data_IF_552104699016
#
_entry.id   IF_552104699016
#
_cell.length_a   1.000
_cell.length_b   1.000
_cell.length_c   1.000
_cell.angle_alpha   90.00
_cell.angle_beta   90.00
_cell.angle_gamma   90.00
#
_symmetry.space_group_name_H-M   'P 1'
#
loop_
_entity.id
_entity.type
_entity.pdbx_description
1 polymer ?
#
# COMPACT_ATOMS: atom_id res chain seq x y z
N UNK A 1 -4.47 -0.34 -27.32
CA UNK A 1 -4.28 -1.93 -26.17
C UNK A 1 -5.25 -1.34 -24.64
N UNK A 2 -6.38 -2.87 -24.01
CA UNK A 2 -6.90 -2.62 -23.10
C UNK A 2 -5.77 -2.76 -22.01
N UNK A 3 -5.39 -2.24 -21.46
CA UNK A 3 -5.28 -2.12 -19.93
C UNK A 3 -5.75 -2.73 -18.87
N UNK A 4 -7.03 -2.39 -18.72
CA UNK A 4 -7.83 -3.24 -17.72
C UNK A 4 -8.03 -4.51 -17.86
N UNK A 5 -8.51 -4.91 -19.22
CA UNK A 5 -9.17 -6.37 -19.44
C UNK A 5 -7.36 -7.22 -19.40
N UNK A 6 -6.18 -6.34 -19.56
CA UNK A 6 -5.37 -7.36 -19.28
C UNK A 6 -4.51 -6.96 -17.44
N UNK A 7 -5.10 -6.22 -17.01
CA UNK A 7 -5.26 -6.28 -15.05
C UNK A 7 -5.74 -7.65 -14.77
N UNK A 8 -7.09 -7.46 -15.08
CA UNK A 8 -8.07 -8.53 -15.04
C UNK A 8 -7.63 -10.35 -15.38
N UNK A 9 -7.20 -10.09 -16.22
CA UNK A 9 -6.32 -11.41 -16.71
C UNK A 9 -5.31 -11.72 -15.81
N UNK A 10 -4.07 -10.60 -15.64
CA UNK A 10 -3.21 -10.78 -14.56
C UNK A 10 -3.10 -11.70 -13.11
N UNK A 11 -4.67 -11.05 -12.47
CA UNK A 11 -5.02 -11.39 -11.63
C UNK A 11 -5.79 -12.41 -11.09
N UNK A 12 -6.55 -12.56 -12.13
CA UNK A 12 -6.84 -14.10 -11.97
C UNK A 12 -6.23 -14.90 -12.45
N UNK A 13 -5.02 -14.76 -13.43
CA UNK A 13 -3.88 -15.90 -13.68
C UNK A 13 -3.35 -16.33 -12.19
N UNK A 14 -3.03 -14.87 -11.29
CA UNK A 14 -2.31 -15.22 -9.93
C UNK A 14 -3.50 -15.63 -9.13
N UNK A 15 -4.45 -15.51 -8.81
CA UNK A 15 -5.78 -15.67 -7.97
C UNK A 15 -5.35 -17.96 -8.28
N UNK A 16 -5.70 -18.13 -9.37
CA UNK A 16 -5.77 -19.37 -9.50
C UNK A 16 -4.26 -20.05 -9.58
N UNK A 17 -2.89 -19.76 -9.94
CA UNK A 17 -1.84 -20.26 -9.59
C UNK A 17 -0.73 -19.70 -8.33
N UNK A 18 -1.51 -18.93 -7.38
CA UNK A 18 -0.73 -18.63 -5.97
C UNK A 18 -1.47 -19.33 -4.94
N UNK A 19 -0.44 -19.37 -3.81
CA UNK A 19 -1.70 -20.07 -2.64
C UNK A 19 -2.08 -19.22 -1.99
N UNK A 20 -2.75 -19.04 -1.71
CA UNK A 20 -3.62 -17.77 -0.76
C UNK A 20 -3.73 -16.60 -0.93
N UNK A 21 -4.58 -15.70 -0.28
CA UNK A 21 -5.10 -14.57 -0.47
C UNK A 21 -4.26 -13.19 0.22
N UNK A 22 -3.21 -13.34 0.95
CA UNK A 22 -3.03 -12.21 2.09
C UNK A 22 -3.03 -11.19 1.54
N UNK A 23 -1.93 -10.90 0.15
CA UNK A 23 -1.34 -9.51 -0.24
C UNK A 23 -1.36 -9.23 -1.85
N UNK A 24 -1.63 -8.50 -2.66
CA UNK A 24 -1.78 -8.31 -4.08
C UNK A 24 -0.44 -6.81 -4.55
N UNK A 25 0.45 -6.68 -5.15
CA UNK A 25 0.70 -6.07 -5.52
C UNK A 25 0.57 -5.92 -6.80
N UNK A 26 -0.16 -4.21 -6.96
CA UNK A 26 -0.38 -3.84 -8.56
C UNK A 26 1.01 -2.70 -9.10
N UNK A 27 1.63 -2.86 -10.08
CA UNK A 27 2.00 -2.14 -10.82
C UNK A 27 1.35 -0.99 -12.30
N UNK A 28 1.07 -0.19 -11.88
CA UNK A 28 0.17 0.73 -12.86
C UNK A 28 0.79 2.29 -12.61
N UNK A 29 0.69 2.73 -14.21
CA UNK A 29 0.93 3.94 -14.59
C UNK A 29 0.40 5.09 -14.44
N UNK A 30 0.37 5.82 -13.41
CA UNK A 30 -0.80 7.51 -12.82
C UNK A 30 -1.82 7.58 -13.24
N UNK A 31 -1.05 7.71 -15.61
CA UNK A 31 -2.13 8.41 -16.35
C UNK A 31 -3.01 7.30 -16.48
N UNK A 32 -3.01 5.99 -16.57
CA UNK A 32 -3.08 4.54 -16.90
C UNK A 32 -4.46 4.79 -15.67
N UNK A 33 -4.12 4.59 -14.56
CA UNK A 33 -4.91 4.62 -13.94
C UNK A 33 -5.85 5.49 -14.05
N UNK A 34 -5.74 7.30 -13.80
CA UNK A 34 -6.58 7.77 -13.89
C UNK A 34 -7.34 8.25 -14.76
N UNK A 35 -6.86 7.53 -16.22
CA UNK A 35 -7.81 7.71 -17.29
C UNK A 35 -9.15 6.36 -17.44
N UNK A 36 -8.80 5.23 -16.48
CA UNK A 36 -9.60 4.38 -16.26
C UNK A 36 -10.33 3.94 -14.34
N UNK A 37 -10.08 5.69 -14.15
CA UNK A 37 -10.39 5.19 -12.78
C UNK A 37 -11.61 4.37 -11.93
N UNK A 38 -12.69 4.71 -12.72
CA UNK A 38 -13.93 4.15 -11.98
C UNK A 38 -13.68 2.54 -12.24
N UNK A 39 -13.40 2.21 -13.50
CA UNK A 39 -13.08 0.47 -13.52
C UNK A 39 -11.92 -0.10 -13.08
N UNK A 40 -10.83 0.87 -12.59
CA UNK A 40 -9.41 0.76 -12.11
C UNK A 40 -9.90 0.10 -10.15
N UNK A 41 -10.83 0.93 -10.15
CA UNK A 41 -11.40 0.89 -8.68
C UNK A 41 -12.25 -0.38 -8.86
N UNK A 42 -13.00 -0.34 -9.27
CA UNK A 42 -14.16 -1.82 -9.29
C UNK A 42 -13.61 -3.22 -9.75
N UNK A 43 -12.69 -3.10 -10.23
CA UNK A 43 -11.53 -4.33 -10.43
C UNK A 43 -10.96 -4.63 -9.23
N UNK A 44 -10.39 -3.59 -8.58
CA UNK A 44 -9.25 -3.46 -7.37
C UNK A 44 -10.38 -3.88 -6.00
N UNK A 45 -11.64 -3.31 -6.46
CA UNK A 45 -12.55 -4.00 -4.86
C UNK A 45 -12.50 -5.51 -5.83
N UNK A 46 -13.51 -5.97 -7.01
CA UNK A 46 -13.58 -7.31 -6.41
C UNK A 46 -12.38 -8.53 -6.37
N UNK A 47 -10.86 -8.06 -6.48
CA UNK A 47 -9.65 -9.28 -6.73
C UNK A 47 -9.90 -9.79 -5.14
N UNK A 48 -9.94 -10.98 -4.67
CA UNK A 48 -10.05 -11.41 -3.26
C UNK A 48 -9.08 -11.65 -2.86
N UNK A 49 -8.16 -10.71 -2.56
CA UNK A 49 -7.07 -10.21 -1.65
C UNK A 49 -7.40 -9.56 -0.77
N UNK A 50 -6.62 -9.79 0.97
CA UNK A 50 -7.17 -8.92 1.82
C UNK A 50 -6.38 -7.77 2.12
N UNK A 51 -4.88 -7.36 1.30
CA UNK A 51 -4.22 -6.62 1.26
C UNK A 51 -4.15 -6.00 -0.26
N UNK A 52 -4.09 -4.97 -0.78
CA UNK A 52 -3.77 -4.70 -1.94
C UNK A 52 -3.05 -3.05 -1.74
N UNK A 53 -1.55 -3.72 -2.56
CA UNK A 53 -0.26 -2.87 -2.50
C UNK A 53 -0.78 -1.87 -4.13
N UNK A 54 -0.81 -0.45 -3.95
CA UNK A 54 -0.69 0.38 -5.88
C UNK A 54 0.55 0.67 -5.67
N UNK A 55 1.21 0.55 -6.83
CA UNK A 55 2.50 1.31 -6.88
C UNK A 55 3.16 1.22 -5.42
N UNK A 56 3.34 0.42 -4.41
CA UNK A 56 3.74 0.28 -3.08
C UNK A 56 4.10 -1.21 -2.62
N UNK A 57 4.50 -1.49 -1.91
CA UNK A 57 4.50 -3.01 -1.30
C UNK A 57 3.75 -3.42 -0.98
N UNK A 58 2.92 -3.87 -0.80
CA UNK A 58 1.95 -4.48 0.29
C UNK A 58 2.16 -5.07 1.85
N UNK A 59 3.35 -5.22 1.81
CA UNK A 59 3.56 -5.50 3.52
C UNK A 59 3.52 -4.02 4.29
N UNK A 60 3.78 -2.84 3.66
CA UNK A 60 3.76 -1.40 4.37
C UNK A 60 2.32 -1.12 5.57
N UNK A 61 1.41 -1.93 4.80
CA UNK A 61 -0.02 -2.48 5.61
C UNK A 61 0.34 -2.30 6.90
N UNK A 62 1.37 -3.81 7.22
CA UNK A 62 1.70 -4.22 8.35
C UNK A 62 1.95 -2.96 9.46
N UNK A 63 2.29 -2.35 8.57
CA UNK A 63 3.47 -1.45 9.56
C UNK A 63 2.32 0.31 9.94
N UNK A 64 0.67 0.01 9.30
CA UNK A 64 -0.26 1.15 9.82
C UNK A 64 -1.21 0.53 10.66
N UNK A 65 -1.03 0.89 11.87
CA UNK A 65 -2.06 0.55 12.92
C UNK A 65 -3.64 0.54 12.72
N UNK A 66 -3.98 1.46 11.97
CA UNK A 66 -5.26 2.02 11.10
C UNK A 66 -5.79 0.88 10.28
N UNK A 67 -4.80 -0.04 9.35
CA UNK A 67 -5.11 -0.47 8.32
C UNK A 67 -5.07 -2.16 8.90
N UNK A 68 -6.34 -2.81 8.24
CA UNK A 68 -6.59 -4.60 8.64
C UNK A 68 -5.44 -5.07 7.86
N UNK A 69 -4.61 -5.92 8.82
CA UNK A 69 -3.54 -7.26 7.68
C UNK A 69 -4.18 -8.69 7.80
N UNK A 70 -4.78 -8.88 6.80
CA UNK A 70 -4.79 -10.29 7.24
C UNK A 70 -5.60 -10.85 5.65
N UNK A 71 -6.13 -12.18 5.25
CA UNK A 71 -6.78 -12.94 4.19
C UNK A 71 -7.86 -12.42 3.86
N UNK A 72 -8.24 -12.54 2.88
CA UNK A 72 -9.62 -11.90 2.22
C UNK A 72 -10.68 -12.64 3.09
N UNK A 73 -11.97 -12.31 3.41
CA UNK A 73 -12.57 -13.17 4.18
C UNK A 73 -13.28 -14.36 3.62
N UNK A 74 -13.22 -15.41 4.35
CA UNK A 74 -13.42 -16.95 3.66
C UNK A 74 -12.41 -17.34 3.09
N UNK A 75 -10.98 -16.98 2.69
CA UNK A 75 -9.70 -18.02 2.44
C UNK A 75 -8.81 -17.62 3.97
N UNK A 76 -8.23 -18.73 4.27
CA UNK A 76 -7.67 -19.61 5.00
C UNK A 76 -6.33 -20.09 4.90
N UNK A 77 -5.73 -20.20 3.56
CA UNK A 77 -4.50 -20.54 3.25
C UNK A 77 -3.33 -19.46 3.68
N UNK A 78 -3.42 -18.29 3.91
CA UNK A 78 -3.24 -17.28 4.20
C UNK A 78 -2.58 -16.84 5.82
N UNK A 79 -3.19 -17.65 6.63
CA UNK A 79 -3.74 -18.19 8.30
C UNK A 79 -5.38 -17.74 8.24
N UNK A 80 -5.51 -17.33 9.04
CA UNK A 80 -7.21 -17.00 10.43
C UNK A 80 -6.67 -15.67 11.15
N UNK A 81 -7.62 -14.86 11.20
CA UNK A 81 -7.94 -13.69 11.73
C UNK A 81 -7.00 -12.38 10.88
N UNK A 82 -7.19 -11.61 11.69
CA UNK A 82 -6.73 -9.95 11.26
C UNK A 82 -6.26 -9.32 12.52
N UNK A 83 -4.73 -8.64 12.00
CA UNK A 83 -4.83 -7.50 12.89
C UNK A 83 -4.60 -5.84 12.38
N UNK A 84 -4.02 -5.14 13.30
CA UNK A 84 -4.74 -3.80 12.64
C UNK A 84 -6.25 -3.23 13.34
N UNK A 85 -6.74 -2.69 12.11
CA UNK A 85 -8.10 -1.85 12.30
C UNK A 85 -8.43 -0.98 13.25
N UNK A 86 -7.35 0.09 13.77
CA UNK A 86 -7.69 0.61 15.09
C UNK A 86 -8.62 1.42 14.75
N UNK A 87 -8.99 1.96 13.77
CA UNK A 87 -10.50 2.31 13.25
C UNK A 87 -11.92 1.77 13.78
N UNK A 88 -11.50 0.38 13.95
CA UNK A 88 -12.77 -0.33 14.48
C UNK A 88 -13.71 -0.26 12.99
N UNK A 89 -13.52 -0.43 11.87
CA UNK A 89 -14.40 -0.79 10.98
C UNK A 89 -15.65 -2.21 11.10
N UNK A 90 -16.61 -2.24 10.71
CA UNK A 90 -17.31 -3.32 10.88
C UNK A 90 -16.57 -4.46 9.92
N UNK A 91 -16.22 -5.42 9.97
CA UNK A 91 -15.75 -6.61 8.89
C UNK A 91 -15.03 -5.84 8.09
N UNK A 92 -14.20 -5.36 7.90
CA UNK A 92 -12.99 -4.89 6.79
C UNK A 92 -13.05 -6.01 5.95
N UNK A 93 -12.85 -6.09 4.57
CA UNK A 93 -12.56 -7.14 3.83
C UNK A 93 -11.03 -7.10 3.77
N UNK A 94 -10.98 -5.94 3.26
CA UNK A 94 -9.22 -5.34 2.74
C UNK A 94 -8.56 -4.02 2.93
N UNK A 95 -7.37 -4.09 3.10
CA UNK A 95 -7.14 -2.84 2.73
C UNK A 95 -6.14 -2.55 2.00
N UNK A 96 -6.70 -1.39 1.01
CA UNK A 96 -5.75 -0.74 -0.08
C UNK A 96 -4.82 0.67 0.25
N UNK A 97 -3.81 0.37 -0.31
CA UNK A 97 -2.27 1.18 0.01
C UNK A 97 -2.19 1.90 -1.52
N UNK A 98 -1.93 3.03 -1.94
CA UNK A 98 -1.96 3.21 -2.70
C UNK A 98 -0.86 4.71 -3.06
N UNK A 99 -0.08 4.51 -3.55
CA UNK A 99 1.36 5.40 -4.40
C UNK A 99 1.27 5.88 -5.58
N UNK A 100 2.28 6.89 -6.02
CA UNK A 100 2.39 7.15 -7.26
C UNK A 100 3.18 6.39 -7.75
N UNK A 101 3.28 5.88 -8.82
CA UNK A 101 3.71 5.16 -9.85
C UNK A 101 5.41 5.73 -9.88
N UNK A 102 5.50 6.67 -10.18
CA UNK A 102 6.86 7.33 -9.98
C UNK A 102 7.20 8.21 -9.05
N UNK A 103 7.89 8.13 -8.51
CA UNK A 103 8.27 9.21 -6.85
C UNK A 103 9.43 9.83 -8.19
N UNK A 104 9.34 10.95 -8.49
CA UNK A 104 10.29 11.89 -9.51
C UNK A 104 10.17 12.96 -8.50
N UNK A 105 11.62 13.83 -8.04
CA UNK A 105 12.49 13.10 -7.88
C UNK A 105 12.98 12.51 -6.76
N UNK A 106 12.16 11.42 -5.96
CA UNK A 106 12.19 10.79 -4.69
C UNK A 106 12.52 9.41 -4.89
N UNK A 107 13.22 8.76 -4.02
CA UNK A 107 13.26 7.66 -3.99
C UNK A 107 12.13 6.90 -2.91
N UNK A 108 11.35 6.08 -3.42
CA UNK A 108 10.25 5.43 -2.02
C UNK A 108 11.02 4.98 -1.02
N UNK A 109 10.56 4.64 -0.13
CA UNK A 109 11.30 4.34 1.44
C UNK A 109 11.79 2.93 1.30
N UNK A 110 11.00 2.31 0.25
CA UNK A 110 11.47 0.93 -0.07
C UNK A 110 13.10 0.95 -0.86
N UNK A 111 12.81 1.90 -1.62
CA UNK A 111 14.25 2.21 -2.36
C UNK A 111 15.79 2.73 -1.57
N UNK A 112 15.41 3.50 -0.51
CA UNK A 112 16.09 4.39 0.65
C UNK A 112 17.21 3.54 1.20
N UNK A 113 18.55 4.43 1.58
CA UNK A 113 19.37 3.62 2.28
C UNK A 113 19.03 3.31 3.54
N UNK A 114 20.07 2.34 4.14
CA UNK A 114 18.77 1.84 6.33
C UNK A 114 19.60 3.47 6.73
N UNK A 115 20.50 3.63 6.03
CA UNK A 115 20.67 5.24 7.37
C UNK A 115 19.63 6.33 7.01
N UNK A 116 19.82 6.47 5.69
CA UNK A 116 18.22 7.49 5.56
C UNK A 116 16.84 7.22 5.73
N UNK A 117 16.72 6.14 5.65
CA UNK A 117 15.49 5.26 6.33
C UNK A 117 15.09 5.85 7.70
N UNK A 118 16.34 5.16 8.79
CA UNK A 118 16.36 5.29 9.65
C UNK A 118 16.26 6.66 10.56
N UNK A 119 17.17 7.81 9.81
CA UNK A 119 16.61 9.11 9.72
C UNK A 119 15.36 9.81 9.46
N UNK A 120 14.59 9.49 8.72
CA UNK A 120 13.05 9.75 8.38
C UNK A 120 12.44 8.95 9.35
N UNK A 121 12.25 8.04 9.44
CA UNK A 121 11.67 7.60 10.53
C UNK A 121 11.52 8.23 11.81
N UNK A 122 13.29 8.40 12.30
CA UNK A 122 12.97 9.54 13.40
C UNK A 122 12.70 10.93 13.52
N UNK A 123 12.62 11.08 12.23
CA UNK A 123 11.92 12.37 12.04
C UNK A 123 10.32 12.48 12.48
N UNK A 124 10.08 11.48 11.58
CA UNK A 124 8.52 10.70 11.44
C UNK A 124 8.13 10.80 13.15
N UNK A 125 9.03 9.90 13.73
CA UNK A 125 8.62 9.72 15.54
C UNK A 125 8.33 11.11 15.88
N UNK A 126 9.48 11.37 15.84
CA UNK A 126 9.05 13.22 16.65
C UNK A 126 8.28 13.98 15.94
N UNK A 127 8.05 14.40 14.75
CA UNK A 127 7.05 14.93 14.55
C UNK A 127 5.64 13.91 15.17
N UNK A 128 5.34 12.87 14.78
CA UNK A 128 4.14 12.03 15.65
C UNK A 128 3.98 12.34 17.10
N UNK A 129 4.94 12.12 18.29
CA UNK A 129 5.12 13.05 19.55
C UNK A 129 4.67 14.34 19.89
N UNK A 130 5.30 15.22 18.91
CA UNK A 130 5.71 16.51 19.38
C UNK A 130 5.03 17.47 17.81
N UNK A 131 3.99 17.71 17.29
CA UNK A 131 4.04 18.18 16.39
C UNK A 131 3.59 19.59 16.37
N UNK A 132 4.69 20.17 15.89
CA UNK A 132 4.89 21.80 15.56
C UNK A 132 5.77 21.83 14.37
N UNK A 133 6.23 23.05 14.16
CA UNK A 133 6.80 24.15 12.49
C UNK A 133 7.87 23.36 12.55
N UNK A 134 8.91 23.46 14.14
CA UNK A 134 10.02 22.79 13.99
C UNK A 134 10.54 21.04 13.43
N UNK A 135 9.87 20.19 14.12
CA UNK A 135 9.45 18.83 13.89
C UNK A 135 8.85 19.02 12.30
N UNK A 136 7.85 19.48 12.09
CA UNK A 136 7.57 19.58 10.53
C UNK A 136 8.24 19.95 9.41
N UNK A 137 8.91 21.07 10.29
CA UNK A 137 10.14 21.57 8.81
C UNK A 137 11.27 20.54 8.75
N UNK A 138 11.52 19.86 9.96
CA UNK A 138 13.10 18.72 10.08
C UNK A 138 12.69 17.19 8.73
N UNK A 139 11.16 17.52 9.24
CA UNK A 139 10.33 16.49 8.27
C UNK A 139 10.64 16.51 7.15
N UNK A 140 9.72 17.73 6.80
CA UNK A 140 9.76 18.02 5.04
C UNK A 140 11.15 18.33 4.52
N UNK A 141 12.25 19.04 5.15
CA UNK A 141 13.50 18.44 4.54
C UNK A 141 14.13 17.35 4.58
N UNK A 142 13.76 16.59 5.44
CA UNK A 142 14.14 15.07 5.73
C UNK A 142 13.81 14.16 4.08
N UNK A 143 11.97 14.39 4.10
CA UNK A 143 11.56 14.04 2.57
C UNK A 143 11.86 14.44 1.12
N UNK A 144 12.20 15.92 1.63
CA UNK A 144 12.61 16.76 0.43
C UNK A 144 14.04 16.05 -0.01
N UNK A 145 14.71 16.01 0.78
CA UNK A 145 16.45 16.02 0.44
C UNK A 145 16.40 14.31 0.05
N UNK A 146 15.37 13.65 0.80
CA UNK A 146 15.89 12.28 0.44
C UNK A 146 16.27 11.62 1.57
N UNK A 147 16.37 11.90 2.58
CA UNK A 147 17.37 11.50 3.63
C UNK A 147 16.10 10.78 4.76
#
# INVERSE_FOLDING_TARGET
EDPMGYLEYAVRCVETKSYGSLGLGILINDKTMKKNQQQFDNLVASFPFGIVGINIWPLFVNSMPMLKWGAFPGYTASGQGSIGNANLYRKPEKAILTAPFSYLPRKSVEVMSPRKAGLLFSRMTKYKLKPNLTTQAALFAAVLLGI
#
